data_IF_806142469836
#
_entry.id   IF_806142469836
#
_cell.length_a   1.000
_cell.length_b   1.000
_cell.length_c   1.000
_cell.angle_alpha   90.00
_cell.angle_beta   90.00
_cell.angle_gamma   90.00
#
_symmetry.space_group_name_H-M   'P 1'
#
loop_
_entity.id
_entity.type
_entity.pdbx_description
1 polymer ?
#
# COMPACT_ATOMS: atom_id res chain seq x y z
N UNK A 1 -13.59 -9.80 -11.58
CA UNK A 1 -13.33 -8.28 -11.41
C UNK A 1 -14.04 -7.44 -12.17
N UNK A 2 -14.57 -6.22 -11.76
CA UNK A 2 -15.13 -5.19 -12.71
C UNK A 2 -13.66 -4.60 -12.78
N UNK A 3 -14.11 -4.14 -13.44
CA UNK A 3 -12.71 -2.96 -14.36
C UNK A 3 -13.10 -1.73 -13.81
N UNK A 4 -13.19 -0.44 -13.96
CA UNK A 4 -12.73 1.06 -13.75
C UNK A 4 -13.40 1.26 -15.10
N UNK A 5 -14.89 1.67 -14.87
CA UNK A 5 -15.74 2.16 -16.08
C UNK A 5 -16.30 3.70 -16.22
N UNK A 6 -15.80 4.46 -15.29
CA UNK A 6 -16.41 5.34 -15.05
C UNK A 6 -18.12 5.59 -14.41
N UNK A 7 -18.38 4.57 -13.95
CA UNK A 7 -19.74 4.31 -13.14
C UNK A 7 -19.99 5.17 -12.06
N UNK A 8 -19.25 5.78 -11.64
CA UNK A 8 -19.46 6.43 -10.40
C UNK A 8 -19.54 8.07 -11.02
N UNK A 9 -19.62 8.21 -12.40
CA UNK A 9 -20.12 9.43 -12.60
C UNK A 9 -21.70 9.43 -12.63
N UNK A 10 -21.95 8.05 -12.86
CA UNK A 10 -23.98 8.31 -12.96
C UNK A 10 -23.95 7.40 -11.35
N UNK A 11 -23.40 6.90 -10.82
CA UNK A 11 -23.45 6.23 -9.53
C UNK A 11 -22.86 6.66 -8.57
N UNK A 12 -22.94 7.64 -7.66
CA UNK A 12 -22.77 8.88 -6.94
C UNK A 12 -21.52 7.53 -5.42
N UNK A 13 -22.85 6.03 -5.51
CA UNK A 13 -22.55 5.39 -3.96
C UNK A 13 -21.34 4.58 -4.86
N UNK A 14 -20.83 4.72 -6.12
CA UNK A 14 -20.18 3.42 -6.60
C UNK A 14 -18.40 4.21 -6.20
N UNK A 15 -17.53 3.99 -5.15
CA UNK A 15 -16.21 4.39 -4.76
C UNK A 15 -15.26 4.00 -5.20
N UNK A 16 -15.48 2.79 -5.52
CA UNK A 16 -14.03 1.86 -6.04
C UNK A 16 -14.59 0.71 -6.67
N UNK A 17 -13.48 0.23 -7.75
CA UNK A 17 -13.24 -1.06 -8.41
C UNK A 17 -12.43 -2.05 -7.76
N UNK A 18 -12.52 -3.01 -8.28
CA UNK A 18 -11.20 -4.06 -8.08
C UNK A 18 -10.23 -4.10 -9.43
N UNK A 19 -10.76 -4.29 -10.30
CA UNK A 19 -9.98 -4.60 -11.54
C UNK A 19 -8.36 -4.82 -11.52
N UNK A 20 -8.08 -5.08 -10.05
CA UNK A 20 -6.44 -5.76 -9.89
C UNK A 20 -6.53 -6.69 -9.53
N UNK A 21 -5.04 -7.03 -9.57
CA UNK A 21 -4.77 -8.65 -8.93
C UNK A 21 -4.08 -8.52 -7.77
N UNK A 22 -5.26 -8.97 -6.60
CA UNK A 22 -4.88 -8.77 -5.27
C UNK A 22 -3.80 -9.52 -4.51
N UNK A 23 -3.78 -9.38 -3.32
CA UNK A 23 -2.60 -10.00 -2.47
C UNK A 23 -3.58 -11.81 -2.56
N UNK A 24 -4.52 -11.31 -2.94
CA UNK A 24 -5.20 -13.07 -2.73
C UNK A 24 -4.94 -14.17 -3.75
N UNK A 25 -4.15 -13.53 -5.03
CA UNK A 25 -3.43 -14.37 -5.53
C UNK A 25 -2.11 -14.99 -5.23
N UNK A 26 -2.06 -15.33 -3.74
CA UNK A 26 -0.45 -15.17 -3.01
C UNK A 26 -0.74 -16.94 -2.58
N UNK A 27 -2.72 -17.28 -2.63
CA UNK A 27 -3.14 -18.61 -2.45
C UNK A 27 -2.23 -19.45 -3.18
N UNK A 28 -1.93 -19.11 -4.39
CA UNK A 28 -1.99 -19.95 -5.94
C UNK A 28 -0.71 -19.54 -6.63
N UNK A 29 -0.71 -18.47 -6.78
CA UNK A 29 0.40 -17.92 -7.67
C UNK A 29 1.63 -16.83 -6.97
N UNK A 30 2.72 -17.06 -7.33
CA UNK A 30 3.88 -15.92 -6.88
C UNK A 30 3.80 -14.54 -7.80
N UNK A 31 2.67 -14.18 -8.14
CA UNK A 31 2.62 -13.20 -9.28
C UNK A 31 2.26 -11.42 -8.61
N UNK A 32 1.76 -11.72 -7.72
CA UNK A 32 1.79 -10.16 -6.22
C UNK A 32 3.16 -10.18 -5.49
N UNK A 33 4.08 -10.01 -6.44
CA UNK A 33 5.40 -9.39 -5.75
C UNK A 33 5.50 -7.77 -5.66
N UNK A 34 6.42 -7.88 -4.95
CA UNK A 34 6.82 -6.20 -4.58
C UNK A 34 6.95 -5.66 -5.83
N UNK A 35 7.26 -6.10 -7.38
CA UNK A 35 7.53 -5.82 -8.76
C UNK A 35 5.95 -5.01 -9.66
N UNK A 36 5.03 -6.14 -8.89
CA UNK A 36 3.21 -5.94 -9.16
C UNK A 36 3.12 -5.18 -8.44
N UNK A 37 3.21 -4.93 -6.90
CA UNK A 37 2.63 -3.81 -6.26
C UNK A 37 3.04 -2.49 -6.72
N UNK A 38 4.47 -2.77 -7.36
CA UNK A 38 5.17 -1.05 -7.24
C UNK A 38 4.89 -0.38 -9.13
N UNK A 39 4.07 -1.20 -9.55
CA UNK A 39 3.61 -1.24 -11.43
C UNK A 39 1.80 -0.77 -11.14
N UNK A 40 1.03 -0.80 -10.34
CA UNK A 40 -0.37 -0.72 -9.59
C UNK A 40 -0.37 1.12 -9.90
N UNK A 41 0.53 1.36 -8.90
CA UNK A 41 0.09 3.28 -8.99
C UNK A 41 0.30 4.02 -10.26
N UNK A 42 1.21 3.77 -11.41
CA UNK A 42 1.54 3.65 -12.93
C UNK A 42 0.69 3.33 -13.84
N UNK A 43 -0.37 1.79 -13.67
CA UNK A 43 -1.26 1.45 -14.46
C UNK A 43 -3.02 1.41 -13.69
N UNK A 44 -3.13 0.30 -12.75
CA UNK A 44 -4.46 0.40 -12.80
C UNK A 44 -5.08 1.66 -11.58
N UNK A 45 -4.27 2.32 -11.06
CA UNK A 45 -4.61 3.69 -10.04
C UNK A 45 -4.51 4.53 -10.97
N UNK A 46 -4.17 4.99 -12.17
CA UNK A 46 -4.90 5.80 -13.46
C UNK A 46 -6.18 5.59 -13.58
N UNK A 47 -6.65 4.23 -13.85
CA UNK A 47 -7.58 4.79 -13.65
C UNK A 47 -8.75 5.31 -12.52
N UNK A 48 -8.01 5.00 -11.36
CA UNK A 48 -9.44 5.46 -10.41
C UNK A 48 -9.07 4.74 -9.07
N UNK A 49 -9.50 5.20 -8.29
CA UNK A 49 -9.42 4.13 -7.08
C UNK A 49 -10.27 2.76 -7.03
N UNK A 50 -8.85 1.90 -6.17
CA UNK A 50 -9.21 -0.09 -6.19
C UNK A 50 -9.23 -0.47 -5.32
N UNK A 51 -10.38 -1.72 -5.39
CA UNK A 51 -10.52 -2.17 -3.94
C UNK A 51 -8.85 -2.96 -3.67
N UNK A 52 -8.33 -2.45 -3.26
CA UNK A 52 -7.01 -3.95 -3.02
C UNK A 52 -7.15 -4.45 -1.21
N UNK A 53 -6.41 -4.98 -0.60
CA UNK A 53 -6.59 -5.45 0.63
C UNK A 53 -5.06 -5.86 0.87
N UNK A 54 -4.21 -5.07 1.35
CA UNK A 54 -3.08 -5.29 1.78
C UNK A 54 -2.99 -5.24 3.10
N UNK A 55 -1.59 -5.14 3.70
CA UNK A 55 -1.55 -5.80 5.32
C UNK A 55 -1.85 -6.76 5.71
N UNK A 56 -1.01 -7.49 5.16
CA UNK A 56 -0.58 -9.09 5.29
C UNK A 56 0.54 -9.06 6.48
N UNK A 57 0.14 -9.63 7.88
CA UNK A 57 0.87 -9.67 8.86
C UNK A 57 2.12 -10.87 8.86
N UNK A 58 2.00 -11.79 7.59
CA UNK A 58 2.83 -13.11 7.11
C UNK A 58 3.49 -12.92 6.33
N UNK A 59 4.59 -12.77 5.99
CA UNK A 59 5.28 -11.94 5.02
C UNK A 59 6.58 -13.26 4.82
N UNK A 60 6.88 -12.97 3.42
CA UNK A 60 7.91 -14.23 3.17
C UNK A 60 9.17 -13.56 1.96
N UNK A 61 10.59 -13.68 1.87
CA UNK A 61 11.07 -13.33 1.01
C UNK A 61 11.29 -13.99 -0.37
N UNK A 62 11.48 -13.80 -1.06
CA UNK A 62 11.43 -13.80 -2.67
C UNK A 62 12.03 -15.64 -2.66
N UNK A 63 12.99 -16.24 -2.18
CA UNK A 63 13.80 -17.73 -1.79
C UNK A 63 13.15 -18.43 -1.41
N UNK A 64 11.84 -17.74 -0.12
CA UNK A 64 11.45 -18.68 0.73
C UNK A 64 9.69 -19.24 0.23
N UNK A 65 9.36 -17.88 -0.62
CA UNK A 65 7.92 -17.98 -0.93
C UNK A 65 7.29 -18.93 -1.83
N UNK A 66 6.35 -19.63 -1.37
CA UNK A 66 5.66 -20.69 -2.13
C UNK A 66 4.20 -20.34 -1.78
N UNK A 67 3.39 -20.51 -3.11
CA UNK A 67 1.67 -20.09 -3.15
C UNK A 67 1.60 -21.53 -1.88
N UNK A 68 0.58 -21.09 -1.21
CA UNK A 68 0.06 -22.18 -0.46
C UNK A 68 -1.13 -21.45 0.29
N UNK A 69 -2.33 -22.44 -0.43
CA UNK A 69 -3.78 -21.75 -0.55
C UNK A 69 -4.16 -21.76 0.87
N UNK A 70 -4.12 -22.76 1.66
CA UNK A 70 -4.97 -22.98 2.65
C UNK A 70 -3.60 -22.28 4.24
N UNK A 71 -2.46 -21.61 3.83
CA UNK A 71 -2.09 -20.86 4.72
C UNK A 71 -0.74 -20.07 3.85
N UNK A 72 -1.59 -18.83 3.55
CA UNK A 72 -0.96 -18.07 2.39
C UNK A 72 0.37 -17.25 3.21
N UNK A 73 1.09 -16.52 2.55
CA UNK A 73 2.04 -15.05 3.05
C UNK A 73 1.91 -13.93 2.04
N UNK A 74 2.12 -12.95 2.15
CA UNK A 74 2.19 -12.19 0.97
C UNK A 74 4.22 -12.06 0.74
N UNK A 75 4.38 -11.98 -0.11
CA UNK A 75 5.64 -11.40 0.02
C UNK A 75 6.42 -9.82 -0.31
N UNK A 76 7.62 -10.40 -0.05
CA UNK A 76 8.43 -8.66 0.54
C UNK A 76 8.32 -8.91 2.33
N UNK A 77 8.09 -7.89 2.85
CA UNK A 77 8.11 -7.07 4.33
C UNK A 77 6.84 -6.84 4.67
N UNK A 78 6.41 -6.63 6.28
CA UNK A 78 4.75 -5.99 6.62
C UNK A 78 5.66 -4.50 6.35
N UNK A 79 6.51 -3.52 6.21
CA UNK A 79 6.49 -2.63 6.03
C UNK A 79 6.04 -2.22 5.00
N UNK A 80 6.78 -2.99 4.02
CA UNK A 80 5.94 -2.79 2.30
C UNK A 80 4.47 -3.11 2.55
N UNK A 81 3.79 -4.22 3.15
CA UNK A 81 2.27 -3.82 3.05
C UNK A 81 1.98 -2.68 3.83
N UNK A 82 2.56 -2.22 5.15
CA UNK A 82 1.93 -0.89 5.33
C UNK A 82 2.10 -0.10 4.61
N UNK A 83 2.80 0.56 4.14
CA UNK A 83 3.24 1.23 2.74
C UNK A 83 2.12 1.37 1.78
N UNK A 84 1.55 0.20 1.65
CA UNK A 84 0.50 0.41 0.87
C UNK A 84 -0.63 1.24 0.74
N UNK A 85 -1.19 0.87 1.99
CA UNK A 85 -2.43 1.78 2.70
C UNK A 85 -2.25 3.74 2.26
N UNK A 86 -0.41 4.26 2.42
CA UNK A 86 -0.34 5.35 1.93
C UNK A 86 -0.01 5.44 0.59
N UNK A 87 0.25 4.29 -0.14
CA UNK A 87 0.32 4.54 -1.58
C UNK A 87 -0.48 4.31 -2.38
N UNK A 88 -1.63 3.51 -2.16
CA UNK A 88 -2.93 3.38 -2.93
C UNK A 88 -3.66 4.20 -2.69
N UNK A 89 -4.09 4.25 -3.29
CA UNK A 89 -5.69 5.48 -3.77
C UNK A 89 -6.65 4.13 -3.63
N UNK A 90 -7.27 4.04 -2.24
CA UNK A 90 -8.71 3.24 -2.18
C UNK A 90 -9.46 4.22 -1.44
N UNK A 91 -10.44 5.01 -1.39
CA UNK A 91 -11.45 4.93 0.05
C UNK A 91 -12.27 4.07 0.45
N UNK A 92 -12.13 2.34 0.17
CA UNK A 92 -12.10 1.66 1.23
C UNK A 92 -10.93 0.55 1.64
N UNK A 93 -10.49 1.08 2.70
CA UNK A 93 -9.01 0.07 2.95
C UNK A 93 -9.66 -1.47 3.31
N UNK A 94 -8.96 -2.31 2.50
CA UNK A 94 -9.16 -3.51 3.36
C UNK A 94 -7.94 -4.57 4.26
N UNK A 95 -8.41 -5.42 4.51
CA UNK A 95 -7.45 -6.47 5.60
C UNK A 95 -7.37 -7.17 4.93
N UNK A 96 -6.23 -7.94 4.35
CA UNK A 96 -5.52 -9.29 4.29
C UNK A 96 -5.31 -10.46 5.00
N UNK A 97 -5.15 -10.22 6.56
CA UNK A 97 -4.76 -10.82 7.29
C UNK A 97 -6.06 -10.98 8.07
N UNK A 98 -6.09 -12.10 9.25
CA UNK A 98 -6.45 -12.83 10.27
C UNK A 98 -6.58 -11.47 11.46
N UNK A 99 -7.74 -11.54 12.35
CA UNK A 99 -8.00 -10.57 13.36
C UNK A 99 -6.66 -11.12 14.39
N UNK A 100 -6.77 -12.20 14.51
CA UNK A 100 -5.73 -12.94 15.34
C UNK A 100 -3.78 -12.28 14.75
N UNK A 101 -3.47 -12.11 13.48
CA UNK A 101 -2.34 -11.85 13.44
C UNK A 101 -2.29 -10.26 13.63
N UNK A 102 -3.34 -9.48 13.36
CA UNK A 102 -3.58 -8.59 13.74
C UNK A 102 -3.34 -8.07 15.23
N UNK A 103 -4.30 -8.63 16.03
CA UNK A 103 -3.74 -8.87 17.29
C UNK A 103 -2.31 -9.23 18.03
N UNK A 104 -1.51 -9.72 17.24
CA UNK A 104 -0.04 -10.24 17.44
C UNK A 104 1.20 -9.40 17.19
N UNK A 105 0.64 -8.21 16.56
CA UNK A 105 0.80 -7.43 15.28
C UNK A 105 0.53 -5.61 15.75
N UNK A 106 0.48 -5.67 17.27
CA UNK A 106 -0.99 -4.52 17.56
C UNK A 106 -0.33 -3.08 17.36
N UNK A 107 1.58 -3.28 17.11
CA UNK A 107 2.33 -1.56 16.97
C UNK A 107 1.53 -1.65 15.16
N UNK A 108 2.15 -2.30 14.33
CA UNK A 108 1.34 -2.34 12.82
C UNK A 108 0.26 -1.83 12.37
N UNK A 109 -0.37 -3.00 13.22
CA UNK A 109 -2.14 -2.66 13.43
C UNK A 109 -2.94 -1.48 13.36
N UNK A 110 -2.41 -0.81 14.72
CA UNK A 110 -2.59 0.56 15.09
C UNK A 110 -2.11 1.31 14.19
N UNK A 111 -0.89 1.15 13.52
CA UNK A 111 -0.50 2.57 12.20
C UNK A 111 -1.52 2.32 11.10
N UNK A 112 -1.67 0.89 10.49
CA UNK A 112 -2.91 0.44 9.94
C UNK A 112 -4.32 1.36 9.97
N UNK A 113 -4.70 1.09 11.02
CA UNK A 113 -6.21 1.95 11.50
C UNK A 113 -5.85 3.17 12.00
N UNK A 114 -5.23 4.13 11.80
CA UNK A 114 -4.69 5.51 11.85
C UNK A 114 -4.80 5.98 10.79
N UNK A 115 -4.15 5.14 9.24
CA UNK A 115 -4.13 5.93 8.05
C UNK A 115 -5.43 6.51 7.67
N UNK A 116 -5.84 7.78 6.59
CA UNK A 116 -6.65 8.24 6.49
C UNK A 116 -7.18 7.12 5.06
N UNK A 117 -8.40 7.45 4.28
CA UNK A 117 -8.77 7.00 3.18
C UNK A 117 -8.58 8.31 2.06
N UNK A 118 -9.03 9.38 2.62
CA UNK A 118 -8.66 10.04 1.66
C UNK A 118 -7.57 11.45 2.41
N UNK A 119 -6.97 12.00 0.70
CA UNK A 119 -5.72 12.90 1.19
C UNK A 119 -6.08 14.45 1.01
N UNK A 120 -5.87 15.18 1.52
CA UNK A 120 -5.89 16.87 0.92
C UNK A 120 -4.56 16.95 0.54
N UNK A 121 -3.59 16.38 0.28
CA UNK A 121 -2.68 16.62 -0.71
C UNK A 121 -1.30 15.45 -0.94
N UNK A 122 -1.10 15.34 -2.08
CA UNK A 122 0.14 14.11 -2.24
C UNK A 122 1.28 14.79 -3.34
N UNK A 123 2.21 14.21 -2.68
CA UNK A 123 3.39 14.48 -3.31
C UNK A 123 4.12 13.45 -3.54
N UNK A 124 4.64 12.98 -4.67
CA UNK A 124 5.79 12.09 -5.51
C UNK A 124 6.92 12.65 -5.56
N UNK A 125 7.82 11.96 -4.63
CA UNK A 125 9.18 12.34 -4.25
C UNK A 125 10.23 11.60 -5.42
N UNK A 126 10.09 10.54 -5.53
CA UNK A 126 10.60 9.78 -6.61
C UNK A 126 9.50 8.66 -7.18
N UNK A 127 9.55 8.14 -8.41
CA UNK A 127 8.55 7.42 -8.55
C UNK A 127 9.38 6.24 -9.96
N UNK A 128 9.38 5.04 -9.31
CA UNK A 128 9.83 4.48 -11.22
C UNK A 128 9.07 3.26 -11.22
N UNK A 129 8.44 2.91 -12.23
CA UNK A 129 7.51 1.81 -12.10
C UNK A 129 8.41 0.29 -12.39
N UNK A 130 7.67 -0.17 -11.21
CA UNK A 130 8.06 -1.88 -11.05
C UNK A 130 9.84 -1.87 -10.14
N UNK A 131 10.12 -0.39 -9.86
CA UNK A 131 11.12 -0.45 -9.01
C UNK A 131 11.21 0.27 -7.87
N UNK A 132 10.57 1.15 -7.34
CA UNK A 132 10.53 2.28 -6.70
C UNK A 132 9.49 3.23 -6.60
N UNK A 133 8.85 3.83 -5.42
CA UNK A 133 7.91 4.96 -5.15
C UNK A 133 8.04 5.29 -3.68
N UNK A 134 8.51 6.52 -4.04
CA UNK A 134 8.33 7.28 -2.68
C UNK A 134 7.52 8.34 -3.14
N UNK A 135 6.24 8.75 -1.83
CA UNK A 135 5.26 9.42 -1.62
C UNK A 135 5.01 10.05 -0.12
N UNK A 136 5.06 11.45 -0.28
CA UNK A 136 4.25 11.89 1.31
C UNK A 136 2.28 12.68 0.56
N UNK A 137 1.79 12.08 1.67
CA UNK A 137 0.69 12.36 1.72
C UNK A 137 -0.02 13.11 2.71
N UNK A 138 -1.02 13.92 2.50
CA UNK A 138 -1.18 14.88 4.04
C UNK A 138 -2.64 15.00 4.22
N UNK A 139 -3.47 14.39 5.21
CA UNK A 139 -4.76 14.50 5.67
C UNK A 139 -4.47 15.41 7.16
N UNK A 140 -5.08 16.56 7.35
CA UNK A 140 -5.15 17.21 8.33
C UNK A 140 -4.05 18.20 8.38
N UNK A 141 -3.35 17.86 9.74
CA UNK A 141 -1.91 18.25 9.59
C UNK A 141 -1.01 17.34 9.63
N UNK A 142 -1.46 15.87 9.90
CA UNK A 142 -0.62 14.95 9.74
C UNK A 142 0.12 14.59 8.32
N UNK A 143 1.14 13.89 7.94
CA UNK A 143 1.56 13.82 6.89
C UNK A 143 2.35 12.35 6.94
N UNK A 144 1.92 11.56 6.32
CA UNK A 144 2.42 10.09 5.85
C UNK A 144 3.38 10.18 4.67
N UNK A 145 4.78 9.63 5.03
CA UNK A 145 5.88 9.52 4.36
C UNK A 145 6.34 7.89 3.68
N UNK A 146 5.69 7.31 2.76
CA UNK A 146 5.52 6.14 2.47
C UNK A 146 6.85 5.58 1.26
N UNK A 147 7.54 4.70 1.54
CA UNK A 147 8.83 4.22 0.83
C UNK A 147 8.36 2.49 0.31
N UNK A 148 8.65 2.43 -1.24
CA UNK A 148 8.01 1.04 -1.40
C UNK A 148 9.64 0.88 -2.38
N UNK A 149 9.86 -0.37 -2.39
CA UNK A 149 10.87 -0.79 -3.34
C UNK A 149 10.44 -2.42 -3.87
N UNK A 150 11.45 -2.65 -4.77
CA UNK A 150 12.00 -4.42 -5.38
C UNK A 150 12.30 -4.90 -4.41
N UNK A 151 12.88 -6.12 -4.93
CA UNK A 151 13.81 -6.71 -3.96
C UNK A 151 14.83 -6.28 -4.05
N UNK A 152 15.35 -5.31 -4.50
CA UNK A 152 16.62 -4.48 -4.47
C UNK A 152 17.23 -3.61 -3.42
N UNK A 153 17.88 -3.34 -2.86
CA UNK A 153 18.16 -2.29 -1.69
C UNK A 153 17.75 -0.90 -2.50
N UNK A 154 17.35 0.01 -1.58
CA UNK A 154 17.18 1.20 -2.30
C UNK A 154 17.30 2.43 -0.66
N UNK A 155 17.69 3.54 -1.22
CA UNK A 155 18.27 4.93 -0.75
C UNK A 155 17.51 5.37 -1.61
N UNK A 156 16.86 6.53 -0.83
CA UNK A 156 16.67 7.92 -0.83
C UNK A 156 16.67 8.75 -0.01
N UNK A 157 17.16 10.09 -0.47
CA UNK A 157 16.65 11.24 0.28
C UNK A 157 15.18 11.98 0.02
N UNK A 158 14.88 12.40 1.37
CA UNK A 158 13.77 13.28 0.75
C UNK A 158 13.58 14.96 1.58
N UNK A 159 13.67 15.77 0.71
CA UNK A 159 13.62 17.01 1.00
C UNK A 159 12.60 17.27 2.03
N UNK A 160 12.24 17.26 3.09
CA UNK A 160 11.01 18.05 4.03
C UNK A 160 10.99 19.81 3.61
N UNK A 161 11.19 20.41 2.38
CA UNK A 161 11.59 21.53 2.89
C UNK A 161 9.74 21.83 2.48
N UNK A 162 8.77 20.89 2.01
CA UNK A 162 6.77 20.89 1.99
C UNK A 162 6.34 21.18 3.35
N UNK A 163 7.00 20.36 4.06
CA UNK A 163 6.37 21.00 5.50
C UNK A 163 6.47 22.16 6.13
N UNK A 164 5.21 22.58 6.63
CA UNK A 164 5.40 24.27 7.31
C UNK A 164 6.51 24.15 8.41
N UNK A 165 6.95 25.49 9.16
CA UNK A 165 7.74 25.78 9.56
C UNK A 165 7.02 25.31 10.57
N UNK A 166 8.00 24.63 11.74
CA UNK A 166 7.53 23.71 12.89
C UNK A 166 8.83 22.83 13.85
N UNK A 167 7.64 22.81 14.58
CA UNK A 167 8.51 21.20 15.40
C UNK A 167 7.38 19.91 15.28
N UNK A 168 8.01 18.95 14.90
CA UNK A 168 7.69 17.79 14.68
C UNK A 168 7.55 16.66 15.45
N UNK A 169 6.85 15.41 15.73
CA UNK A 169 7.34 14.03 16.10
C UNK A 169 7.56 13.24 14.77
N UNK A 170 8.12 12.25 14.84
CA UNK A 170 8.22 11.40 13.87
C UNK A 170 8.18 9.87 14.20
N UNK A 171 7.41 9.41 14.02
CA UNK A 171 7.55 7.91 14.04
C UNK A 171 7.72 6.91 12.82
N UNK A 172 8.70 6.34 12.74
CA UNK A 172 9.02 5.17 11.44
C UNK A 172 9.07 3.89 11.87
N UNK A 173 8.48 3.23 10.92
CA UNK A 173 8.59 2.04 10.65
C UNK A 173 9.26 1.63 10.00
N UNK A 174 10.23 0.55 10.05
CA UNK A 174 11.42 -0.21 9.06
C UNK A 174 11.75 -1.67 9.37
N UNK A 175 11.99 -2.19 8.17
CA UNK A 175 12.81 -3.51 8.17
C UNK A 175 13.97 -3.61 8.40
#
# INVERSE_FOLDING_TARGET
>A
SYKPDGMERTWPNVITREGVKGLENDKWSADCNPEHDLTLPFTRMVAGPMDYTPGAMVNMQQRDFKPIYYRPASQGTRVHQMAMYVVFESPLQMLADSPSNYKRNQECTSFIAGVPVTWDETRVVEARKGDNIVIARRHGTVWYLAAMNDWKPFATEVDLSFLPSGEYSMEIFSD
#
